data_IF_510647278829
#
_entry.id   IF_510647278829
#
_cell.length_a   1.000
_cell.length_b   1.000
_cell.length_c   1.000
_cell.angle_alpha   90.00
_cell.angle_beta   90.00
_cell.angle_gamma   90.00
#
_symmetry.space_group_name_H-M   'P 1'
#
loop_
_entity.id
_entity.type
_entity.pdbx_description
1 polymer ?
#
# COMPACT_ATOMS: atom_id res chain seq x y z
N UNK A 1 -13.12 -15.12 -12.55
CA UNK A 1 -14.42 -13.94 -12.63
C UNK A 1 -15.43 -14.42 -11.60
N UNK A 2 -16.57 -13.60 -10.92
CA UNK A 2 -16.89 -14.08 -9.70
C UNK A 2 -18.41 -13.92 -10.73
N UNK A 3 -19.54 -14.74 -10.20
CA UNK A 3 -20.70 -14.80 -10.49
C UNK A 3 -21.68 -14.76 -9.10
N UNK A 4 -22.63 -13.65 -9.29
CA UNK A 4 -23.70 -13.30 -8.56
C UNK A 4 -25.06 -13.36 -8.66
N UNK A 5 -25.75 -14.31 -7.72
CA UNK A 5 -27.04 -14.74 -7.66
C UNK A 5 -28.37 -14.07 -7.13
N UNK A 6 -29.07 -13.25 -7.61
CA UNK A 6 -30.10 -12.76 -6.93
C UNK A 6 -31.55 -13.38 -7.69
N UNK A 7 -32.28 -12.68 -7.31
CA UNK A 7 -33.74 -12.85 -7.52
C UNK A 7 -33.81 -12.62 -9.23
N UNK A 8 -33.53 -11.68 -9.41
CA UNK A 8 -33.89 -10.80 -10.73
C UNK A 8 -32.75 -11.76 -11.80
N UNK A 9 -32.02 -12.68 -11.37
CA UNK A 9 -31.06 -13.58 -12.53
C UNK A 9 -29.54 -13.41 -11.60
N UNK A 10 -28.68 -13.87 -13.21
CA UNK A 10 -27.23 -14.29 -12.39
C UNK A 10 -26.91 -12.69 -13.39
N UNK A 11 -25.31 -12.88 -12.30
CA UNK A 11 -24.64 -11.46 -12.72
C UNK A 11 -23.30 -11.87 -12.62
N UNK A 12 -22.79 -11.05 -13.98
CA UNK A 12 -20.96 -11.77 -13.92
C UNK A 12 -20.11 -10.51 -13.64
N UNK A 13 -18.67 -10.49 -13.22
CA UNK A 13 -18.07 -9.43 -13.03
C UNK A 13 -16.38 -9.80 -13.19
N UNK A 14 -15.42 -9.31 -12.86
CA UNK A 14 -14.42 -9.28 -12.54
C UNK A 14 -14.19 -9.22 -10.88
N UNK A 15 -14.61 -8.58 -9.96
CA UNK A 15 -14.78 -8.42 -8.88
C UNK A 15 -16.16 -8.61 -8.44
N UNK A 16 -15.95 -9.02 -6.77
CA UNK A 16 -17.63 -8.94 -6.33
C UNK A 16 -18.38 -7.25 -6.03
N UNK A 17 -17.24 -6.47 -5.56
CA UNK A 17 -17.42 -5.24 -5.35
C UNK A 17 -18.45 -4.53 -6.87
N UNK A 18 -18.41 -4.96 -7.93
CA UNK A 18 -18.89 -4.73 -9.04
C UNK A 18 -20.58 -4.72 -8.71
N UNK A 19 -20.82 -6.02 -8.30
CA UNK A 19 -22.58 -6.99 -8.08
C UNK A 19 -22.82 -6.68 -6.29
N UNK A 20 -21.93 -6.25 -5.55
CA UNK A 20 -22.67 -6.06 -4.32
C UNK A 20 -23.40 -5.11 -3.93
N UNK A 21 -24.31 -4.76 -4.97
CA UNK A 21 -25.78 -3.66 -5.35
C UNK A 21 -27.10 -4.27 -5.48
N UNK A 22 -26.55 -5.46 -6.34
CA UNK A 22 -27.40 -6.61 -6.94
C UNK A 22 -27.73 -7.79 -5.84
N UNK A 23 -26.11 -8.28 -4.87
CA UNK A 23 -26.49 -9.32 -4.45
C UNK A 23 -25.23 -9.73 -3.32
N UNK A 24 -25.40 -10.54 -2.64
CA UNK A 24 -24.48 -10.69 -1.59
C UNK A 24 -24.32 -12.17 -1.84
N UNK A 25 -24.79 -13.27 -2.65
CA UNK A 25 -24.23 -14.63 -2.81
C UNK A 25 -23.48 -14.44 -4.13
N UNK A 26 -22.23 -15.29 -4.22
CA UNK A 26 -21.10 -15.29 -4.59
C UNK A 26 -21.03 -16.50 -5.43
N UNK A 27 -20.17 -16.82 -6.74
CA UNK A 27 -19.25 -18.16 -6.46
C UNK A 27 -18.26 -17.36 -7.47
N UNK A 28 -17.29 -18.34 -7.26
CA UNK A 28 -15.93 -18.10 -7.36
C UNK A 28 -15.58 -18.66 -8.77
N UNK A 29 -14.87 -18.17 -9.96
CA UNK A 29 -14.66 -19.41 -10.98
C UNK A 29 -12.93 -19.37 -10.93
N UNK A 30 -12.80 -20.97 -11.29
CA UNK A 30 -11.41 -21.43 -11.13
C UNK A 30 -10.77 -20.79 -12.49
N UNK A 31 -9.06 -21.05 -12.39
CA UNK A 31 -8.58 -20.76 -13.76
C UNK A 31 -8.95 -22.28 -15.01
N UNK A 32 -9.47 -21.57 -16.36
CA UNK A 32 -9.78 -22.51 -16.93
C UNK A 32 -11.17 -22.70 -16.70
N UNK A 33 -12.15 -23.03 -15.61
CA UNK A 33 -13.63 -22.82 -15.67
C UNK A 33 -14.63 -22.00 -16.80
N UNK A 34 -15.62 -23.05 -17.29
CA UNK A 34 -16.41 -22.89 -18.00
C UNK A 34 -17.57 -22.84 -17.66
N UNK A 35 -18.54 -21.74 -17.97
CA UNK A 35 -19.69 -21.44 -17.09
C UNK A 35 -20.89 -21.82 -17.92
N UNK A 36 -21.50 -22.53 -17.81
CA UNK A 36 -22.75 -22.69 -19.26
C UNK A 36 -23.87 -22.30 -17.80
N UNK A 37 -24.78 -21.21 -18.49
CA UNK A 37 -26.21 -21.07 -18.07
C UNK A 37 -27.12 -21.14 -19.07
N UNK A 38 -28.07 -21.50 -18.92
CA UNK A 38 -29.52 -21.96 -19.68
C UNK A 38 -30.64 -21.56 -18.49
N UNK A 39 -31.68 -21.26 -18.86
CA UNK A 39 -32.89 -20.71 -17.89
C UNK A 39 -32.35 -20.18 -16.29
N UNK A 40 -31.93 -19.76 -16.62
CA UNK A 40 -31.25 -18.98 -14.95
C UNK A 40 -30.70 -20.28 -14.15
N UNK A 41 -30.31 -21.36 -14.91
CA UNK A 41 -29.56 -22.58 -14.13
C UNK A 41 -28.06 -22.68 -14.39
N UNK A 42 -27.00 -22.36 -13.69
CA UNK A 42 -25.47 -22.47 -14.30
C UNK A 42 -25.10 -23.78 -14.10
N UNK A 43 -24.45 -24.17 -14.98
CA UNK A 43 -23.14 -25.74 -14.89
C UNK A 43 -21.60 -24.82 -14.98
N UNK A 44 -20.97 -25.55 -14.17
CA UNK A 44 -19.71 -25.86 -13.71
C UNK A 44 -18.62 -26.70 -14.80
N UNK A 45 -18.17 -26.24 -15.38
CA UNK A 45 -17.06 -27.33 -16.03
C UNK A 45 -15.63 -26.72 -15.71
N UNK A 46 -14.54 -27.50 -15.52
CA UNK A 46 -13.28 -27.61 -15.62
C UNK A 46 -12.55 -27.78 -16.38
N UNK A 47 -11.32 -27.23 -16.85
CA UNK A 47 -10.55 -27.34 -17.95
C UNK A 47 -10.18 -28.28 -18.84
N UNK A 48 -10.73 -29.52 -18.09
CA UNK A 48 -10.74 -30.84 -18.41
C UNK A 48 -12.66 -31.13 -19.55
N UNK A 49 -13.24 -30.45 -19.32
CA UNK A 49 -14.41 -30.08 -19.33
C UNK A 49 -15.16 -31.07 -18.60
N UNK A 50 -14.51 -31.56 -17.42
CA UNK A 50 -15.91 -32.55 -16.34
C UNK A 50 -16.73 -31.17 -14.99
N UNK A 51 -17.87 -31.84 -15.19
CA UNK A 51 -18.74 -31.27 -14.90
C UNK A 51 -18.30 -31.17 -13.11
N UNK A 52 -17.94 -29.48 -12.96
CA UNK A 52 -17.91 -29.25 -11.27
C UNK A 52 -18.52 -28.49 -10.37
N UNK A 53 -18.93 -28.51 -8.92
CA UNK A 53 -19.41 -27.71 -8.20
C UNK A 53 -19.06 -26.68 -8.33
N UNK A 54 -19.22 -25.00 -7.77
CA UNK A 54 -18.84 -24.21 -7.41
C UNK A 54 -19.42 -23.50 -5.89
N UNK A 55 -18.74 -23.35 -4.83
CA UNK A 55 -19.91 -23.04 -3.87
C UNK A 55 -20.32 -21.67 -3.84
N UNK A 56 -21.43 -21.73 -3.31
CA UNK A 56 -22.03 -20.00 -2.96
C UNK A 56 -21.60 -19.32 -1.33
N UNK A 57 -20.71 -18.62 -1.64
CA UNK A 57 -20.43 -17.98 -0.82
C UNK A 57 -21.00 -16.52 -0.33
N UNK A 58 -21.66 -16.47 0.81
CA UNK A 58 -22.13 -14.65 1.14
C UNK A 58 -20.70 -14.07 1.74
N UNK A 59 -21.34 -13.08 1.08
CA UNK A 59 -20.13 -12.06 1.02
C UNK A 59 -20.81 -11.03 2.11
N UNK A 60 -19.33 -10.87 3.29
CA UNK A 60 -19.53 -9.79 4.40
C UNK A 60 -20.18 -8.61 4.09
N UNK A 61 -19.99 -8.13 2.76
CA UNK A 61 -19.73 -7.17 2.51
C UNK A 61 -20.98 -6.40 2.65
N UNK A 62 -21.82 -5.21 3.34
CA UNK A 62 -23.22 -4.59 3.04
C UNK A 62 -23.57 -3.69 2.37
N UNK A 63 -24.43 -3.72 1.55
CA UNK A 63 -25.15 -2.77 0.50
C UNK A 63 -24.68 -1.30 1.25
N UNK A 64 -24.21 0.10 1.08
CA UNK A 64 -23.86 1.34 1.66
C UNK A 64 -22.43 1.64 2.04
N UNK A 65 -21.93 0.17 2.27
CA UNK A 65 -20.37 0.65 2.57
C UNK A 65 -19.55 1.32 1.19
N UNK A 66 -20.06 1.11 0.17
CA UNK A 66 -19.71 1.82 -1.04
C UNK A 66 -20.29 3.26 -1.65
N UNK A 67 -20.79 3.82 -0.60
CA UNK A 67 -21.31 5.08 -0.48
C UNK A 67 -20.14 6.40 -0.08
N UNK A 68 -20.04 7.15 -1.08
CA UNK A 68 -19.15 8.78 -1.01
C UNK A 68 -19.52 9.37 0.04
N UNK A 69 -21.20 9.14 0.96
CA UNK A 69 -21.26 9.82 2.66
C UNK A 69 -21.15 11.39 1.66
N UNK A 70 -20.69 11.92 3.01
CA UNK A 70 -20.65 13.61 2.34
C UNK A 70 -19.62 13.72 1.72
N UNK A 71 -18.91 13.16 0.95
CA UNK A 71 -17.50 13.36 -0.10
C UNK A 71 -18.01 13.52 -1.09
N UNK A 72 -17.42 14.11 -2.10
CA UNK A 72 -17.52 14.56 -3.12
C UNK A 72 -17.06 13.11 -4.29
N UNK A 73 -15.58 12.73 -4.01
CA UNK A 73 -14.84 11.80 -4.34
C UNK A 73 -14.63 10.43 -3.29
N UNK A 74 -14.59 9.19 -4.46
CA UNK A 74 -14.12 7.92 -3.21
C UNK A 74 -12.73 8.39 -2.72
N UNK A 75 -11.72 8.61 -3.93
CA UNK A 75 -10.65 8.69 -3.26
C UNK A 75 -10.65 9.48 -1.96
N UNK A 76 -10.99 11.06 -1.90
CA UNK A 76 -11.66 11.62 -0.86
C UNK A 76 -11.67 11.01 0.47
N UNK A 77 -12.92 10.63 0.57
CA UNK A 77 -13.38 9.60 1.91
C UNK A 77 -12.78 8.31 1.81
N UNK A 78 -11.67 7.57 1.12
CA UNK A 78 -10.61 6.64 1.47
C UNK A 78 -9.54 7.62 2.12
N UNK A 79 -9.09 8.25 1.97
CA UNK A 79 -8.26 9.09 2.95
C UNK A 79 -8.42 9.75 4.02
N UNK A 80 -9.87 9.62 4.35
CA UNK A 80 -10.52 10.74 5.43
C UNK A 80 -10.64 9.07 6.45
N UNK A 81 -11.13 7.70 5.50
CA UNK A 81 -11.26 6.62 6.33
C UNK A 81 -10.26 5.95 7.21
N UNK A 82 -8.55 6.28 6.61
CA UNK A 82 -7.60 5.83 7.20
C UNK A 82 -7.45 5.36 8.72
N UNK A 83 -8.24 6.63 9.28
CA UNK A 83 -8.40 6.14 10.87
C UNK A 83 -8.91 5.50 11.29
N UNK A 84 -9.92 4.85 10.86
CA UNK A 84 -10.74 3.58 10.79
C UNK A 84 -10.07 2.33 10.23
N UNK A 85 -10.15 2.31 9.26
CA UNK A 85 -9.10 1.15 8.44
C UNK A 85 -7.88 0.99 9.27
N UNK A 86 -7.27 1.77 10.09
CA UNK A 86 -6.40 1.54 10.73
C UNK A 86 -6.89 0.72 11.99
N UNK A 87 -7.67 1.24 12.65
CA UNK A 87 -8.32 0.08 13.57
C UNK A 87 -8.91 -0.76 13.44
N UNK A 88 -9.28 -1.17 12.16
CA UNK A 88 -9.96 -2.12 11.94
C UNK A 88 -8.60 -3.35 11.66
N UNK A 89 -7.67 -2.55 10.70
CA UNK A 89 -6.57 -3.55 10.20
C UNK A 89 -5.91 -3.94 12.25
N UNK A 90 -5.89 -3.01 12.71
CA UNK A 90 -5.33 -3.70 14.40
C UNK A 90 -6.15 -4.30 15.01
N UNK A 91 -7.58 -4.47 15.28
CA UNK A 91 -8.55 -5.18 15.84
C UNK A 91 -7.68 -6.68 15.81
N UNK A 92 -8.61 -7.43 16.98
CA UNK A 92 -7.92 -8.87 17.50
C UNK A 92 -6.06 -8.54 17.19
N UNK A 93 -5.55 -7.80 16.51
CA UNK A 93 -4.40 -8.28 16.35
C UNK A 93 -2.95 -7.86 16.94
N UNK A 94 -3.36 -6.75 18.13
CA UNK A 94 -2.99 -5.80 19.36
C UNK A 94 -3.55 -5.91 19.95
N UNK A 95 -3.30 -6.99 21.60
CA UNK A 95 -3.90 -6.63 23.04
C UNK A 95 -2.83 -6.61 24.11
N UNK A 96 -3.38 -5.84 24.89
CA UNK A 96 -2.26 -5.56 26.49
C UNK A 96 -1.00 -5.00 25.79
N UNK A 97 -0.66 -4.28 24.92
CA UNK A 97 0.43 -4.17 24.09
C UNK A 97 1.55 -4.75 23.35
N UNK A 98 0.92 -6.14 23.04
CA UNK A 98 1.58 -6.97 22.66
C UNK A 98 1.06 -7.38 21.25
N UNK A 99 2.01 -8.26 19.98
CA UNK A 99 1.57 -8.06 18.77
C UNK A 99 1.11 -9.70 18.71
N UNK A 100 0.03 -10.11 18.56
CA UNK A 100 -0.69 -11.72 18.16
C UNK A 100 0.14 -12.49 17.45
N UNK A 101 0.99 -13.28 17.14
CA UNK A 101 1.74 -13.65 16.26
C UNK A 101 1.01 -14.53 15.31
N UNK A 102 -0.10 -15.05 16.26
CA UNK A 102 -1.12 -15.96 15.66
C UNK A 102 -1.96 -15.62 14.49
N UNK A 103 -2.19 -13.71 14.51
CA UNK A 103 -2.61 -13.50 13.32
C UNK A 103 -2.35 -13.93 12.06
N UNK A 104 -1.02 -14.22 11.84
CA UNK A 104 -0.37 -14.59 10.36
C UNK A 104 -0.85 -16.17 10.36
N UNK A 105 -1.35 -16.72 11.27
CA UNK A 105 -2.01 -18.72 11.46
C UNK A 105 -1.53 -19.13 12.54
N UNK A 106 -1.97 -20.43 12.80
CA UNK A 106 -1.54 -21.17 13.98
C UNK A 106 -0.12 -21.76 13.89
N UNK A 107 0.16 -21.42 12.78
CA UNK A 107 1.87 -22.21 13.13
C UNK A 107 3.16 -21.05 12.94
N UNK A 108 2.46 -19.73 12.76
CA UNK A 108 3.26 -18.70 12.44
C UNK A 108 4.49 -18.47 13.37
N UNK A 109 4.32 -18.67 14.83
CA UNK A 109 5.91 -19.00 15.22
C UNK A 109 6.45 -19.25 15.30
N UNK A 110 6.49 -20.53 14.65
CA UNK A 110 7.18 -21.86 14.49
C UNK A 110 8.01 -21.62 12.99
N UNK A 111 7.32 -21.24 12.23
CA UNK A 111 7.72 -20.86 11.15
C UNK A 111 8.80 -19.54 10.74
N UNK A 112 7.64 -18.50 11.57
CA UNK A 112 9.01 -17.05 11.81
C UNK A 112 10.29 -17.39 12.56
N UNK A 113 10.41 -18.30 13.46
CA UNK A 113 11.48 -18.58 14.41
C UNK A 113 12.65 -19.10 13.11
N UNK A 114 12.31 -19.53 12.26
CA UNK A 114 13.06 -19.92 11.45
C UNK A 114 13.92 -19.11 10.32
N UNK A 115 12.70 -18.19 9.93
CA UNK A 115 13.10 -17.58 8.61
C UNK A 115 14.80 -16.97 8.30
N UNK A 116 14.94 -16.79 7.53
CA UNK A 116 16.25 -16.22 7.21
C UNK A 116 16.23 -15.35 6.22
N UNK A 117 15.94 -14.83 5.83
CA UNK A 117 15.29 -14.20 4.05
C UNK A 117 13.86 -14.15 4.25
N UNK A 118 13.45 -13.01 3.97
CA UNK A 118 12.12 -12.47 3.37
C UNK A 118 12.39 -11.53 1.73
N UNK A 119 11.19 -12.18 1.32
CA UNK A 119 11.74 -11.92 -0.63
C UNK A 119 9.72 -11.38 -0.10
N UNK A 120 9.93 -9.67 -1.02
CA UNK A 120 8.83 -9.31 -0.84
C UNK A 120 8.34 -9.19 -2.29
N UNK A 121 7.20 -9.66 -3.33
CA UNK A 121 6.56 -9.63 -4.16
C UNK A 121 5.91 -8.90 -4.59
N UNK A 122 5.56 -7.87 -5.25
CA UNK A 122 4.60 -6.59 -5.07
C UNK A 122 4.54 -5.87 -6.73
N UNK A 123 3.36 -5.22 -6.92
CA UNK A 123 3.62 -3.74 -8.25
C UNK A 123 3.11 -2.88 -7.63
N UNK A 124 3.21 -1.94 -8.21
CA UNK A 124 2.66 0.00 -7.55
C UNK A 124 3.47 -0.05 -6.46
N UNK A 125 1.95 0.55 -6.27
CA UNK A 125 1.59 1.02 -4.07
C UNK A 125 2.40 0.22 -3.20
N UNK A 126 1.76 -1.31 -3.36
CA UNK A 126 2.51 -2.07 -2.55
C UNK A 126 3.93 -2.78 -2.42
N UNK A 127 4.30 -2.24 -3.93
CA UNK A 127 5.93 -2.38 -3.91
C UNK A 127 6.67 -1.25 -3.33
N UNK A 128 6.15 -0.06 -3.32
CA UNK A 128 6.61 0.65 -2.55
C UNK A 128 6.45 0.49 -0.74
N UNK A 129 5.44 -0.02 -0.41
CA UNK A 129 5.41 -0.34 0.79
C UNK A 129 6.17 -1.50 1.13
N UNK A 130 6.57 -2.43 0.52
CA UNK A 130 7.33 -3.41 0.38
C UNK A 130 8.75 -2.49 0.77
N UNK A 131 8.91 -1.51 0.16
CA UNK A 131 10.30 -0.89 0.18
C UNK A 131 10.49 -0.56 1.63
N UNK A 132 9.73 -0.43 2.60
CA UNK A 132 9.22 0.44 3.59
C UNK A 132 10.07 -0.73 4.57
N UNK A 133 9.57 -1.67 4.03
CA UNK A 133 9.20 -2.78 5.49
C UNK A 133 10.56 -3.39 5.09
N UNK A 134 11.37 -3.49 3.82
CA UNK A 134 12.66 -4.25 4.27
C UNK A 134 13.34 -3.29 5.24
N UNK A 135 13.28 -2.01 4.70
CA UNK A 135 14.36 -1.26 6.51
C UNK A 135 13.78 -1.50 7.56
N UNK A 136 12.24 -2.19 7.79
CA UNK A 136 12.07 -2.59 9.32
C UNK A 136 12.14 -4.22 9.43
N UNK A 137 12.14 -5.19 8.25
CA UNK A 137 12.67 -6.37 8.65
C UNK A 137 14.56 -6.73 8.86
N UNK A 138 15.02 -5.64 8.22
CA UNK A 138 16.84 -5.65 8.36
C UNK A 138 16.83 -4.80 10.04
N UNK A 139 16.15 -3.83 10.34
CA UNK A 139 16.18 -3.12 11.69
C UNK A 139 16.01 -3.76 12.79
N UNK A 140 14.79 -4.33 12.85
CA UNK A 140 13.95 -4.67 13.74
C UNK A 140 13.93 -6.12 13.71
N UNK A 141 13.64 -6.72 12.98
CA UNK A 141 13.61 -8.33 12.69
C UNK A 141 15.10 -9.25 12.74
N UNK A 142 15.83 -8.48 12.24
CA UNK A 142 17.33 -8.84 11.66
C UNK A 142 17.30 -10.04 10.58
N UNK A 143 16.62 -9.69 9.75
CA UNK A 143 16.13 -10.63 8.86
C UNK A 143 16.61 -9.59 8.07
N UNK A 144 17.48 -10.80 6.81
CA UNK A 144 17.93 -9.52 5.15
C UNK A 144 16.69 -9.65 4.28
N UNK A 145 16.26 -8.96 3.66
CA UNK A 145 14.88 -8.23 3.18
C UNK A 145 15.61 -7.98 1.48
N UNK A 146 14.73 -8.84 0.32
CA UNK A 146 14.86 -8.24 -0.89
C UNK A 146 13.11 -7.94 -1.07
N UNK A 147 12.99 -6.63 -1.70
CA UNK A 147 11.50 -6.58 -2.99
C UNK A 147 11.93 -6.39 -4.20
N UNK A 148 11.08 -7.03 -4.90
CA UNK A 148 10.76 -7.32 -6.04
C UNK A 148 9.97 -6.93 -6.76
N UNK A 149 9.67 -6.22 -8.04
CA UNK A 149 8.44 -5.90 -8.59
C UNK A 149 8.08 -7.36 -9.64
N UNK A 150 6.85 -7.65 -9.15
CA UNK A 150 6.02 -9.07 -9.60
C UNK A 150 6.45 -8.97 -11.09
N UNK A 151 6.02 -8.23 -12.35
CA UNK A 151 5.97 -8.39 -13.38
C UNK A 151 7.64 -8.97 -13.82
N UNK A 152 8.85 -8.64 -13.10
CA UNK A 152 10.10 -8.75 -13.28
C UNK A 152 10.53 -10.11 -12.82
N UNK A 153 10.11 -10.30 -11.63
CA UNK A 153 10.29 -11.67 -10.74
C UNK A 153 9.61 -12.93 -11.76
N UNK A 154 8.53 -12.64 -12.53
CA UNK A 154 7.85 -14.13 -12.62
C UNK A 154 8.72 -14.85 -13.94
N UNK A 155 9.61 -13.85 -14.82
CA UNK A 155 10.16 -14.24 -15.82
C UNK A 155 11.79 -14.49 -15.98
N UNK A 156 12.30 -14.25 -14.53
CA UNK A 156 13.12 -14.35 -14.40
C UNK A 156 14.01 -15.73 -13.47
N UNK A 157 14.98 -16.61 -13.51
CA UNK A 157 15.32 -17.59 -12.96
C UNK A 157 16.19 -16.61 -11.82
N UNK A 158 15.14 -16.28 -10.33
CA UNK A 158 16.18 -15.57 -9.65
C UNK A 158 16.43 -17.07 -8.46
N UNK A 159 18.04 -17.36 -7.68
CA UNK A 159 18.31 -17.78 -6.83
C UNK A 159 17.44 -17.86 -5.19
N UNK A 160 16.83 -18.62 -5.07
CA UNK A 160 15.76 -18.75 -3.77
C UNK A 160 17.21 -18.71 -2.33
N UNK A 161 17.01 -18.49 -1.43
CA UNK A 161 17.89 -18.36 -0.20
C UNK A 161 17.00 -19.53 0.20
N UNK A 162 18.04 -20.15 1.12
CA UNK A 162 17.20 -21.04 2.88
C UNK A 162 16.70 -19.93 3.14
N UNK A 163 14.94 -20.86 3.80
CA UNK A 163 14.41 -20.25 4.81
C UNK A 163 13.93 -18.99 4.60
N UNK A 164 13.70 -19.03 3.29
CA UNK A 164 13.10 -17.53 2.50
C UNK A 164 11.57 -17.69 3.07
N UNK A 165 10.64 -16.82 3.38
CA UNK A 165 9.52 -16.51 3.80
C UNK A 165 9.22 -15.62 2.13
N UNK A 166 7.99 -16.00 1.13
CA UNK A 166 7.79 -14.85 0.12
C UNK A 166 6.31 -14.37 0.93
N UNK A 167 6.35 -12.75 0.42
CA UNK A 167 5.21 -11.90 1.46
C UNK A 167 5.06 -11.51 -0.38
N UNK A 168 3.64 -12.18 -0.58
CA UNK A 168 3.12 -11.57 -1.63
C UNK A 168 1.68 -10.28 -0.97
N UNK A 169 2.02 -8.94 -1.32
CA UNK A 169 1.34 -7.82 -1.11
C UNK A 169 0.52 -7.18 -2.48
N UNK A 170 -1.27 -7.16 -2.15
CA UNK A 170 -1.83 -6.91 -3.37
C UNK A 170 -3.07 -6.32 -2.58
N UNK A 171 -3.86 -5.45 -2.92
CA UNK A 171 -4.78 -5.00 -2.42
C UNK A 171 -6.04 -5.65 -2.68
N UNK A 172 -6.68 -5.95 -4.03
CA UNK A 172 -7.15 -7.05 -4.89
C UNK A 172 -7.08 -8.31 -4.41
N UNK A 173 -5.63 -8.83 -4.58
CA UNK A 173 -5.37 -10.56 -4.57
C UNK A 173 -5.65 -11.04 -5.72
N UNK A 174 -5.99 -9.62 -6.91
CA UNK A 174 -6.34 -10.26 -8.28
C UNK A 174 -5.17 -9.69 -9.20
N UNK A 175 -4.09 -9.30 -8.80
CA UNK A 175 -2.89 -8.65 -9.52
C UNK A 175 -2.21 -10.15 -10.36
N UNK A 176 -2.89 -10.09 -12.02
CA UNK A 176 -1.71 -11.02 -12.67
C UNK A 176 -0.82 -11.04 -12.36
N UNK A 177 0.25 -10.53 -12.20
CA UNK A 177 1.85 -10.35 -12.06
C UNK A 177 2.11 -11.32 -10.86
N UNK A 178 1.78 -10.64 -9.75
CA UNK A 178 1.41 -11.26 -8.52
C UNK A 178 1.39 -12.49 -8.23
N UNK A 179 -0.18 -12.84 -8.77
CA UNK A 179 -0.35 -14.68 -8.69
C UNK A 179 0.53 -15.23 -9.55
N UNK A 180 0.31 -14.27 -10.64
CA UNK A 180 1.76 -15.60 -11.77
C UNK A 180 2.84 -15.73 -10.99
N UNK A 181 3.59 -14.87 -10.20
CA UNK A 181 5.04 -14.93 -9.79
C UNK A 181 4.76 -15.69 -8.21
N UNK A 182 3.61 -16.07 -7.37
CA UNK A 182 3.05 -16.86 -6.74
C UNK A 182 2.89 -18.09 -7.12
N UNK A 183 2.79 -18.57 -8.44
CA UNK A 183 1.80 -19.74 -9.16
C UNK A 183 3.32 -20.22 -9.34
N UNK A 184 4.47 -19.75 -10.05
CA UNK A 184 5.58 -19.89 -10.76
C UNK A 184 6.38 -20.25 -9.53
N UNK A 185 5.99 -19.94 -7.89
CA UNK A 185 7.17 -20.18 -6.78
C UNK A 185 6.70 -21.62 -6.36
N UNK A 186 5.11 -22.10 -6.14
CA UNK A 186 4.55 -23.21 -5.73
C UNK A 186 5.00 -24.31 -6.58
N UNK A 187 4.70 -24.04 -7.95
CA UNK A 187 5.40 -24.76 -8.64
C UNK A 187 6.52 -25.26 -9.00
N UNK A 188 7.71 -24.33 -8.94
CA UNK A 188 8.92 -24.54 -9.03
C UNK A 188 9.67 -25.05 -7.61
N UNK A 189 9.11 -24.39 -6.53
CA UNK A 189 9.35 -24.53 -5.26
C UNK A 189 8.20 -24.99 -3.99
N UNK A 190 7.86 -25.98 -4.29
CA UNK A 190 6.53 -26.78 -3.38
C UNK A 190 6.69 -26.36 -1.98
N UNK A 191 7.89 -26.64 -1.81
CA UNK A 191 7.84 -26.66 -0.09
C UNK A 191 8.42 -24.82 0.29
N UNK A 192 8.25 -24.20 -0.33
CA UNK A 192 8.77 -22.56 -0.34
C UNK A 192 7.25 -22.08 0.86
N UNK A 193 7.20 -20.98 1.37
CA UNK A 193 6.73 -20.98 2.42
C UNK A 193 6.20 -19.42 2.06
N UNK A 194 4.74 -19.29 1.49
CA UNK A 194 4.00 -17.91 0.88
C UNK A 194 3.29 -17.72 2.11
N UNK A 195 3.33 -16.23 2.03
CA UNK A 195 2.48 -15.31 2.96
C UNK A 195 1.40 -14.14 1.89
N UNK A 196 0.19 -13.77 1.89
CA UNK A 196 -0.07 -12.58 1.16
C UNK A 196 -0.40 -11.88 2.09
N UNK A 197 -0.56 -10.86 2.02
CA UNK A 197 -1.15 -9.35 2.71
C UNK A 197 -2.21 -9.44 1.91
N UNK A 198 -3.14 -9.45 2.21
CA UNK A 198 -4.54 -8.70 0.96
C UNK A 198 -5.44 -8.24 2.01
N UNK A 199 -6.40 -7.79 0.96
CA UNK A 199 -7.93 -7.16 1.62
C UNK A 199 -8.86 -7.74 1.18
N UNK A 200 -8.75 -8.77 0.40
CA UNK A 200 -10.13 -9.27 -0.36
C UNK A 200 -9.79 -10.86 0.27
N UNK A 201 -10.47 -11.21 1.30
CA UNK A 201 -10.41 -12.59 1.81
C UNK A 201 -10.52 -13.92 0.50
N UNK A 202 -11.25 -13.94 -0.60
CA UNK A 202 -11.64 -15.14 -1.23
C UNK A 202 -11.01 -14.64 -2.45
N UNK A 203 -9.73 -13.64 -2.64
CA UNK A 203 -8.97 -13.78 -3.73
C UNK A 203 -8.63 -14.78 -4.17
N UNK A 204 -7.70 -15.25 -5.60
CA UNK A 204 -7.34 -15.83 -6.11
C UNK A 204 -5.91 -16.08 -5.30
N UNK A 205 -5.28 -14.51 -5.03
CA UNK A 205 -3.97 -14.83 -3.96
C UNK A 205 -4.17 -15.30 -2.68
N UNK A 206 -5.29 -15.41 -1.91
CA UNK A 206 -5.67 -16.13 -0.47
C UNK A 206 -5.32 -17.36 -1.10
N UNK A 207 -5.90 -17.59 -2.23
CA UNK A 207 -6.38 -19.19 -2.14
C UNK A 207 -4.95 -19.84 -2.60
N UNK A 208 -4.03 -18.98 -3.06
CA UNK A 208 -3.00 -19.94 -3.58
C UNK A 208 -1.57 -19.62 -2.29
N UNK A 209 -2.07 -18.78 -1.46
CA UNK A 209 -0.58 -18.97 -0.44
C UNK A 209 -1.14 -19.72 0.92
N UNK A 210 0.20 -20.12 1.25
CA UNK A 210 0.02 -20.59 2.60
C UNK A 210 -0.50 -20.51 3.79
N UNK A 211 0.02 -19.04 3.77
CA UNK A 211 -0.46 -18.12 4.68
C UNK A 211 -0.96 -16.93 4.02
N UNK A 212 -2.24 -16.67 5.28
CA UNK A 212 -3.12 -15.20 4.60
C UNK A 212 -2.93 -13.81 5.83
N UNK A 213 -2.63 -13.01 5.37
CA UNK A 213 -3.04 -11.52 6.32
C UNK A 213 -3.87 -10.85 6.09
N UNK A 214 -5.29 -10.80 6.30
CA UNK A 214 -6.63 -9.74 6.61
C UNK A 214 -5.85 -8.53 6.52
N UNK A 215 -6.03 -7.44 5.88
CA UNK A 215 -5.75 -5.92 6.41
C UNK A 215 -6.83 -5.64 6.82
N UNK A 216 -8.21 -5.71 6.03
CA UNK A 216 -9.93 -5.41 7.04
C UNK A 216 -9.55 -3.98 7.10
N UNK A 217 -9.10 -3.15 6.10
CA UNK A 217 -9.00 -1.55 5.37
C UNK A 217 -10.57 -1.28 4.86
N UNK A 218 -11.58 -1.91 4.66
CA UNK A 218 -12.96 -2.34 4.00
C UNK A 218 -12.48 -2.22 2.02
N UNK A 219 -13.74 -1.53 1.68
CA UNK A 219 -13.79 -1.49 0.16
C UNK A 219 -13.15 -0.09 -0.40
N UNK A 220 -12.06 -0.34 -1.09
CA UNK A 220 -11.46 0.67 -1.43
C UNK A 220 -11.66 0.72 -3.19
N UNK A 221 -12.31 1.55 -3.70
CA UNK A 221 -13.01 2.40 -4.89
C UNK A 221 -12.03 3.05 -5.69
N UNK A 222 -11.56 3.68 -5.39
CA UNK A 222 -10.78 4.63 -6.08
C UNK A 222 -9.94 4.34 -6.60
N UNK A 223 -9.53 4.85 -7.53
CA UNK A 223 -8.24 3.42 -8.71
C UNK A 223 -7.26 3.61 -8.08
N UNK A 224 -6.68 4.71 -7.43
CA UNK A 224 -5.45 5.40 -7.16
C UNK A 224 -5.57 4.75 -5.41
N UNK A 225 -4.78 3.92 -5.03
CA UNK A 225 -4.74 3.30 -3.87
C UNK A 225 -4.61 4.37 -2.94
N UNK A 226 -5.37 4.39 -1.42
CA UNK A 226 -5.09 5.59 -0.71
C UNK A 226 -4.74 4.64 0.39
N UNK A 227 -5.91 4.47 1.43
CA UNK A 227 -6.12 3.30 2.54
C UNK A 227 -5.33 1.96 2.93
N UNK A 228 -5.56 1.19 1.83
CA UNK A 228 -4.93 0.24 1.26
C UNK A 228 -3.23 0.07 1.78
N UNK A 229 -3.02 1.35 0.80
CA UNK A 229 -1.25 1.73 1.18
C UNK A 229 -1.30 1.68 2.88
N UNK A 230 -1.82 2.57 3.74
CA UNK A 230 -1.45 2.42 5.11
C UNK A 230 -1.85 1.40 5.80
N UNK A 231 -2.74 0.54 5.66
CA UNK A 231 -3.32 -0.70 6.00
C UNK A 231 -2.14 -1.89 5.47
N UNK A 232 -1.13 -1.81 4.50
CA UNK A 232 -0.32 -2.75 3.85
C UNK A 232 0.78 -2.39 5.26
N UNK A 233 1.46 -0.86 5.06
CA UNK A 233 2.04 -0.21 5.90
C UNK A 233 1.95 -0.77 7.30
N UNK A 234 0.95 -1.02 7.91
CA UNK A 234 0.54 -1.32 9.33
C UNK A 234 0.72 -2.80 9.55
N UNK A 235 -0.06 -3.57 8.64
CA UNK A 235 0.19 -4.88 8.32
C UNK A 235 1.60 -5.37 8.09
N UNK A 236 2.51 -5.06 7.79
CA UNK A 236 4.17 -5.29 7.48
C UNK A 236 4.61 -4.68 8.55
N UNK A 237 4.35 -3.95 9.38
CA UNK A 237 4.91 -4.08 10.94
C UNK A 237 4.55 -4.77 11.57
N UNK A 238 3.65 -5.74 11.41
CA UNK A 238 3.03 -6.24 12.60
C UNK A 238 3.81 -7.48 12.36
N UNK A 239 3.73 -7.83 10.46
CA UNK A 239 4.69 -9.00 10.03
C UNK A 239 6.15 -8.60 10.77
N UNK A 240 6.60 -7.71 10.58
CA UNK A 240 7.94 -7.29 11.38
C UNK A 240 8.28 -7.43 12.62
N UNK A 241 7.42 -7.05 13.55
CA UNK A 241 7.56 -7.31 15.33
C UNK A 241 7.38 -8.54 15.00
N UNK A 242 6.42 -9.78 14.48
CA UNK A 242 6.01 -11.09 14.89
C UNK A 242 7.31 -11.77 14.47
N UNK A 243 7.74 -11.58 13.58
CA UNK A 243 9.22 -12.08 13.13
C UNK A 243 10.33 -12.17 13.92
N UNK A 244 9.98 -10.53 14.61
CA UNK A 244 11.09 -10.16 15.45
C UNK A 244 11.16 -10.79 16.70
N UNK A 245 9.90 -10.67 17.31
CA UNK A 245 9.10 -12.02 18.18
C UNK A 245 9.78 -13.24 18.00
N UNK A 246 9.49 -13.64 17.15
CA UNK A 246 9.42 -15.25 17.19
C UNK A 246 11.13 -15.73 16.95
N UNK A 247 11.65 -14.79 16.45
CA UNK A 247 13.43 -15.43 16.67
C UNK A 247 14.01 -14.44 17.92
N UNK A 248 13.15 -14.33 18.95
CA UNK A 248 13.86 -13.51 20.12
C UNK A 248 14.46 -12.33 19.91
N UNK A 249 14.70 -11.54 19.16
CA UNK A 249 15.41 -10.23 18.62
C UNK A 249 14.72 -8.76 19.49
N UNK A 250 13.29 -9.27 19.55
CA UNK A 250 12.66 -8.08 20.04
C UNK A 250 12.62 -8.08 21.48
N UNK A 251 12.86 -6.99 22.24
CA UNK A 251 12.79 -7.10 23.58
C UNK A 251 11.40 -6.73 24.18
N UNK A 252 10.84 -6.87 24.92
CA UNK A 252 9.61 -6.68 25.64
C UNK A 252 9.09 -5.12 25.22
N UNK A 253 9.96 -4.35 26.08
CA UNK A 253 10.33 -2.60 25.92
C UNK A 253 9.44 -2.30 24.60
N UNK A 254 10.51 -2.44 23.45
CA UNK A 254 10.80 -2.21 21.89
C UNK A 254 9.22 -2.97 21.83
N UNK A 255 8.54 -3.98 21.97
CA UNK A 255 8.04 -4.34 21.49
C UNK A 255 6.48 -3.68 21.76
N UNK A 256 6.08 -3.70 23.18
CA UNK A 256 5.51 -2.41 23.49
C UNK A 256 5.11 -0.75 23.17
N UNK A 257 6.51 -0.21 22.68
CA UNK A 257 6.67 0.85 21.89
C UNK A 257 6.00 1.19 20.67
N UNK A 258 6.39 -0.03 19.77
CA UNK A 258 5.35 -0.18 18.53
C UNK A 258 3.99 -0.88 18.71
N UNK A 259 3.52 -1.51 19.66
CA UNK A 259 2.05 -1.89 19.77
C UNK A 259 1.32 -0.44 20.29
N UNK A 260 1.77 0.55 20.91
CA UNK A 260 1.36 1.75 21.36
C UNK A 260 1.41 2.47 20.34
N UNK A 261 2.44 2.78 19.53
CA UNK A 261 2.69 3.63 18.31
C UNK A 261 1.35 3.44 17.36
N UNK A 262 1.74 2.01 17.17
CA UNK A 262 0.53 1.90 15.96
C UNK A 262 -1.16 1.66 16.65
N UNK A 263 -1.16 1.37 18.30
CA UNK A 263 -2.80 1.72 18.48
C UNK A 263 -3.03 3.46 18.49
N UNK A 264 -2.25 4.22 18.91
CA UNK A 264 -1.82 5.96 19.07
C UNK A 264 -2.55 6.54 17.11
N UNK A 265 -2.13 5.67 16.18
CA UNK A 265 -2.02 6.04 15.24
C UNK A 265 -3.46 6.68 14.44
N UNK A 266 -4.34 6.02 14.33
CA UNK A 266 -5.77 6.71 14.26
C UNK A 266 -6.17 8.57 15.17
N UNK A 267 -5.68 8.06 16.11
CA UNK A 267 -6.05 10.06 16.56
C UNK A 267 -4.80 10.39 15.99
N UNK A 268 -3.19 10.28 15.42
CA UNK A 268 -2.40 11.24 15.16
C UNK A 268 -2.82 11.33 13.46
N UNK A 269 -3.21 10.60 12.99
CA UNK A 269 -3.85 10.75 11.12
C UNK A 269 -4.88 11.96 11.31
N UNK A 270 -5.83 11.80 12.35
CA UNK A 270 -6.79 12.76 12.86
C UNK A 270 -6.75 14.05 12.61
N UNK A 271 -5.13 14.22 13.27
CA UNK A 271 -4.77 15.60 13.72
C UNK A 271 -4.36 16.21 12.52
N UNK A 272 -3.44 15.12 11.84
CA UNK A 272 -3.05 15.32 10.90
C UNK A 272 -3.94 16.10 9.24
N UNK A 273 -4.67 15.06 9.27
CA UNK A 273 -6.01 15.75 7.95
C UNK A 273 -6.47 16.88 8.33
N UNK A 274 -6.19 17.46 9.35
CA UNK A 274 -6.95 19.21 9.95
C UNK A 274 -5.63 19.91 9.22
N UNK A 275 -4.61 19.60 8.48
CA UNK A 275 -3.84 20.33 7.65
C UNK A 275 -4.43 20.58 6.21
N UNK A 276 -5.39 19.19 6.00
CA UNK A 276 -5.61 19.71 4.41
C UNK A 276 -5.89 21.22 4.11
N UNK A 277 -6.64 21.92 4.80
CA UNK A 277 -7.35 23.67 4.19
C UNK A 277 -5.90 24.22 3.64
N UNK A 278 -4.41 23.56 4.18
CA UNK A 278 -3.09 24.39 3.91
C UNK A 278 -2.54 23.78 2.08
N UNK A 279 -3.11 22.28 2.43
CA UNK A 279 -2.38 21.30 1.52
C UNK A 279 -3.23 22.37 0.04
N UNK A 280 -4.31 22.16 0.32
CA UNK A 280 -5.38 22.56 -0.80
C UNK A 280 -4.86 24.33 -1.33
N UNK A 281 -4.57 25.03 -0.28
CA UNK A 281 -3.65 26.18 -0.89
C UNK A 281 -2.34 26.55 -1.89
N UNK A 282 -1.38 25.38 -1.24
CA UNK A 282 -0.52 25.28 -1.84
C UNK A 282 -0.69 23.90 -2.97
N UNK A 283 -1.21 23.57 -3.10
CA UNK A 283 -1.77 22.52 -4.49
C UNK A 283 -2.41 23.91 -5.63
N UNK A 284 -2.51 24.99 -5.24
CA UNK A 284 -2.64 25.78 -6.39
C UNK A 284 -1.52 26.53 -7.17
N UNK A 285 -0.11 26.18 -6.64
CA UNK A 285 1.17 26.28 -7.44
C UNK A 285 1.30 25.01 -8.43
N UNK A 286 0.62 23.91 -8.34
CA UNK A 286 0.80 22.86 -8.89
C UNK A 286 0.43 23.09 -10.25
N UNK A 287 -0.84 24.03 -10.59
CA UNK A 287 -2.37 23.72 -11.87
C UNK A 287 -1.48 24.04 -12.98
N UNK A 288 -0.26 24.84 -13.19
CA UNK A 288 0.34 24.65 -14.35
C UNK A 288 1.59 24.00 -14.64
N UNK A 289 2.01 23.07 -13.62
CA UNK A 289 3.18 22.49 -13.45
C UNK A 289 3.05 21.35 -14.81
N UNK A 290 4.49 20.65 -15.10
CA UNK A 290 4.15 19.31 -15.47
C UNK A 290 5.21 18.73 -15.16
N UNK A 291 6.27 18.70 -14.40
CA UNK A 291 7.23 18.14 -13.66
C UNK A 291 7.09 18.03 -12.30
N UNK A 292 7.59 17.54 -11.25
CA UNK A 292 7.43 17.58 -9.86
C UNK A 292 8.47 16.26 -9.60
N UNK A 293 9.50 16.33 -8.79
CA UNK A 293 10.62 15.97 -8.15
C UNK A 293 10.00 15.34 -6.17
N UNK A 294 10.51 14.42 -5.93
CA UNK A 294 10.39 14.12 -4.76
C UNK A 294 11.12 13.55 -4.34
N UNK A 295 11.56 14.25 -2.94
CA UNK A 295 13.05 13.57 -2.56
C UNK A 295 12.50 13.02 -1.01
N UNK A 296 13.47 11.77 -0.25
CA UNK A 296 13.34 10.98 0.46
C UNK A 296 14.46 10.83 1.12
N UNK A 297 15.24 10.48 2.16
CA UNK A 297 15.91 8.95 2.70
C UNK A 297 15.70 8.43 3.41
N UNK A 298 16.41 6.70 2.74
CA UNK A 298 15.81 5.58 3.88
C UNK A 298 14.50 5.52 3.68
N UNK A 299 13.60 4.87 4.48
CA UNK A 299 12.34 4.43 4.53
C UNK A 299 11.02 5.82 4.05
N UNK A 300 11.49 7.25 3.84
CA UNK A 300 11.22 8.30 3.40
C UNK A 300 11.42 8.47 1.61
N UNK A 301 12.72 7.80 1.40
CA UNK A 301 12.27 7.61 -0.10
C UNK A 301 11.37 6.75 -0.70
N UNK A 302 10.54 5.68 -0.16
CA UNK A 302 9.81 4.86 -0.47
C UNK A 302 8.49 6.24 -0.21
N UNK A 303 8.60 6.58 0.84
CA UNK A 303 7.09 6.85 0.59
C UNK A 303 7.21 8.24 -0.36
N UNK A 304 8.13 8.73 -0.28
CA UNK A 304 8.23 10.05 -2.04
C UNK A 304 8.04 9.41 -2.92
N UNK A 305 8.05 7.74 -3.38
CA UNK A 305 7.81 7.06 -4.56
C UNK A 305 6.30 6.71 -4.33
N UNK A 306 5.50 6.65 -3.45
CA UNK A 306 4.84 6.68 -3.68
C UNK A 306 3.35 7.86 -3.25
N UNK A 307 4.04 9.01 -2.87
CA UNK A 307 3.73 10.30 -3.07
C UNK A 307 3.67 10.79 -4.52
N UNK A 308 4.76 10.73 -5.56
CA UNK A 308 5.13 11.03 -6.79
C UNK A 308 4.01 9.91 -7.70
N UNK A 309 3.77 9.01 -7.05
CA UNK A 309 3.14 8.15 -8.21
C UNK A 309 1.60 8.50 -7.53
N UNK A 310 0.92 8.79 -6.93
CA UNK A 310 -0.26 9.34 -6.68
C UNK A 310 -0.05 10.80 -7.22
N UNK A 311 0.41 11.49 -7.67
CA UNK A 311 0.40 12.87 -7.93
C UNK A 311 0.33 12.59 -9.52
N UNK A 312 0.93 11.96 -10.21
CA UNK A 312 1.61 10.80 -11.84
C UNK A 312 0.05 10.77 -11.48
N UNK A 313 0.04 9.52 -11.24
CA UNK A 313 -1.58 8.74 -11.58
C UNK A 313 -3.00 9.21 -11.77
N UNK A 314 -3.25 10.55 -10.76
CA UNK A 314 -4.01 11.39 -10.82
C UNK A 314 -4.32 12.77 -11.37
N UNK A 315 -3.18 13.29 -11.03
CA UNK A 315 -3.03 14.37 -12.10
C UNK A 315 -2.12 14.49 -13.30
N UNK A 316 -1.92 13.55 -13.94
CA UNK A 316 -0.99 13.37 -15.52
C UNK A 316 0.36 14.38 -14.90
N UNK A 317 0.50 14.82 -14.05
CA UNK A 317 1.85 15.39 -13.93
C UNK A 317 3.22 14.50 -13.82
N UNK A 318 4.33 14.83 -14.56
CA UNK A 318 5.26 13.52 -14.57
C UNK A 318 6.00 13.90 -13.24
N UNK A 319 6.17 12.98 -11.97
CA UNK A 319 6.36 13.02 -11.05
C UNK A 319 7.40 11.92 -10.70
N UNK A 320 8.25 12.14 -10.38
CA UNK A 320 9.71 11.37 -10.08
C UNK A 320 10.21 11.42 -8.36
N UNK A 321 10.75 10.05 -8.24
CA UNK A 321 11.24 9.92 -6.71
C UNK A 321 12.41 9.70 -6.61
N UNK A 322 13.54 10.42 -6.08
CA UNK A 322 15.01 10.22 -6.02
C UNK A 322 15.54 10.07 -4.56
N UNK A 323 15.91 9.22 -3.90
CA UNK A 323 16.48 9.01 -2.82
C UNK A 323 18.01 10.45 -3.04
N UNK A 324 17.73 11.63 -2.01
CA UNK A 324 18.05 12.85 -2.19
C UNK A 324 19.46 12.48 -2.19
N UNK A 325 20.03 11.62 -1.78
CA UNK A 325 21.71 11.66 -1.89
C UNK A 325 21.78 11.11 -3.72
N UNK A 326 21.16 10.79 -4.32
CA UNK A 326 21.23 10.55 -5.45
C UNK A 326 21.17 11.69 -6.16
N UNK A 327 20.90 12.63 -5.97
CA UNK A 327 20.16 14.27 -6.67
C UNK A 327 21.61 14.61 -7.74
N UNK A 328 23.03 14.75 -6.74
CA UNK A 328 24.44 14.93 -7.80
C UNK A 328 24.80 13.75 -8.79
N UNK A 329 23.79 12.17 -8.73
CA UNK A 329 24.63 11.29 -9.69
C UNK A 329 23.27 11.36 -10.89
N UNK A 330 22.72 12.90 -11.62
CA UNK A 330 22.27 13.12 -12.76
C UNK A 330 20.91 13.70 -12.51
N UNK A 331 19.74 13.22 -11.64
CA UNK A 331 18.76 14.29 -11.24
C UNK A 331 18.68 15.52 -11.31
N UNK A 332 19.81 16.19 -10.59
CA UNK A 332 19.90 17.36 -10.20
C UNK A 332 20.08 18.29 -11.39
N UNK A 333 20.06 17.78 -12.31
CA UNK A 333 20.05 18.90 -13.76
C UNK A 333 18.78 18.75 -14.34
N UNK A 334 17.34 18.57 -13.99
CA UNK A 334 15.93 18.48 -14.07
C UNK A 334 15.85 19.76 -12.82
N UNK A 335 16.74 20.46 -12.13
CA UNK A 335 16.09 21.36 -11.28
C UNK A 335 16.28 22.46 -11.77
N UNK A 336 14.65 23.46 -11.79
CA UNK A 336 15.13 24.91 -12.55
C UNK A 336 13.89 25.41 -11.37
N UNK A 337 13.20 26.72 -11.44
CA UNK A 337 11.98 27.40 -11.19
C UNK A 337 10.93 26.92 -11.22
N UNK A 338 11.26 25.89 -12.42
CA UNK A 338 9.49 25.98 -12.74
C UNK A 338 9.25 24.30 -12.10
N UNK A 339 10.44 23.63 -12.11
CA UNK A 339 10.20 22.16 -11.44
C UNK A 339 10.21 22.67 -10.03
N UNK A 340 8.77 22.31 -9.25
CA UNK A 340 8.31 22.05 -7.53
C UNK A 340 9.11 20.29 -7.22
N UNK A 341 9.73 20.68 -6.15
CA UNK A 341 10.50 19.48 -5.63
C UNK A 341 9.47 19.52 -3.90
N UNK A 342 8.89 18.23 -3.89
CA UNK A 342 8.43 17.90 -2.75
C UNK A 342 9.48 17.26 -1.95
N UNK A 343 9.47 17.75 -0.53
CA UNK A 343 10.77 16.64 0.00
C UNK A 343 10.11 16.69 1.60
N UNK A 344 10.24 14.83 1.50
CA UNK A 344 9.50 14.30 3.12
C UNK A 344 11.06 14.62 4.00
N UNK A 345 10.89 14.97 5.30
CA UNK A 345 11.68 15.53 6.14
C UNK A 345 11.44 15.19 7.51
N UNK A 346 11.38 13.97 7.78
CA UNK A 346 11.63 13.56 9.39
C UNK A 346 12.59 13.75 10.11
N UNK A 347 12.79 13.51 11.65
CA UNK A 347 13.66 14.15 12.66
C UNK A 347 14.02 12.93 12.83
N UNK A 348 15.51 12.65 12.20
CA UNK A 348 15.94 11.26 12.34
C UNK A 348 17.73 11.56 12.01
N UNK A 349 18.12 11.09 12.21
CA UNK A 349 19.94 10.90 11.80
C UNK A 349 20.28 11.37 10.56
N UNK A 350 19.38 11.25 9.54
CA UNK A 350 19.52 11.55 8.57
C UNK A 350 19.18 12.70 8.17
N UNK A 351 18.82 13.67 8.62
CA UNK A 351 17.99 15.13 8.66
C UNK A 351 19.25 16.20 8.34
N UNK A 352 20.04 15.71 8.83
CA UNK A 352 21.52 17.03 8.56
C UNK A 352 22.23 16.55 7.12
N UNK A 353 22.10 15.46 6.37
CA UNK A 353 22.49 14.84 5.20
C UNK A 353 20.90 15.50 4.33
N UNK A 354 20.05 15.54 4.61
CA UNK A 354 18.66 15.61 3.94
C UNK A 354 18.72 17.37 3.82
N UNK A 355 19.00 18.23 4.83
CA UNK A 355 19.45 19.78 4.81
C UNK A 355 20.21 20.23 3.58
N UNK A 356 21.45 19.14 3.45
CA UNK A 356 22.68 19.50 2.39
C UNK A 356 21.91 19.36 1.09
N UNK A 357 20.90 18.26 0.95
CA UNK A 357 20.37 18.13 -0.35
C UNK A 357 19.57 19.43 -0.75
N UNK A 358 18.64 19.87 0.24
CA UNK A 358 17.92 20.69 0.09
C UNK A 358 18.54 22.53 -0.20
N UNK A 359 19.92 22.24 0.44
CA UNK A 359 20.37 23.61 0.30
C UNK A 359 20.55 23.68 -1.51
N UNK A 360 21.13 22.48 -2.11
CA UNK A 360 21.31 22.14 -2.88
C UNK A 360 20.30 22.08 -4.37
N UNK A 361 19.12 22.02 -3.82
CA UNK A 361 17.76 22.54 -4.63
C UNK A 361 17.76 23.95 -4.63
N UNK A 362 17.89 24.79 -3.20
CA UNK A 362 17.26 25.71 -3.18
C UNK A 362 18.48 26.38 -3.93
N UNK A 363 19.70 26.33 -4.18
CA UNK A 363 20.69 27.21 -4.88
C UNK A 363 20.45 27.22 -6.63
N UNK A 364 19.37 26.39 -6.89
CA UNK A 364 18.93 26.30 -8.25
C UNK A 364 17.00 26.82 -8.30
N UNK A 365 16.94 27.83 -7.41
CA UNK A 365 15.71 28.77 -7.39
C UNK A 365 14.61 27.75 -7.51
N UNK A 366 14.28 26.55 -7.51
CA UNK A 366 13.39 25.41 -7.49
C UNK A 366 12.31 25.82 -6.18
N UNK A 367 11.33 25.91 -6.46
CA UNK A 367 10.30 25.89 -5.13
C UNK A 367 10.45 24.72 -4.26
N UNK A 368 10.50 24.56 -2.84
CA UNK A 368 10.22 23.53 -2.03
C UNK A 368 9.01 23.23 -1.14
N UNK A 369 8.44 22.14 -1.51
CA UNK A 369 7.07 21.87 -0.67
C UNK A 369 7.79 20.53 0.66
N UNK A 370 8.31 21.45 1.47
CA UNK A 370 9.06 20.76 2.74
C UNK A 370 7.81 20.02 3.50
N UNK A 371 7.72 18.48 3.57
CA UNK A 371 6.81 18.19 4.57
C UNK A 371 7.76 17.18 6.06
N UNK A 372 7.68 18.11 6.82
CA UNK A 372 8.55 17.49 8.04
C UNK A 372 7.65 17.75 9.03
N UNK A 373 8.48 16.81 9.91
CA UNK A 373 8.29 16.71 11.43
C UNK A 373 7.88 18.13 12.28
N UNK A 374 7.75 18.40 13.33
CA UNK A 374 7.22 19.36 13.66
C UNK A 374 8.56 19.98 14.82
N UNK A 375 9.42 18.98 15.41
CA UNK A 375 10.72 18.67 15.83
C UNK A 375 11.94 19.01 14.78
N UNK A 376 11.75 18.54 13.46
CA UNK A 376 12.67 18.77 12.79
C UNK A 376 13.30 20.50 12.35
N UNK A 377 14.70 20.63 12.77
CA UNK A 377 14.99 22.07 12.95
C UNK A 377 15.42 22.61 11.28
N UNK A 378 14.39 23.10 10.41
CA UNK A 378 14.40 23.66 9.19
C UNK A 378 13.71 25.20 9.06
N UNK A 379 15.14 25.73 8.85
CA UNK A 379 14.36 27.36 8.72
C UNK A 379 13.90 27.37 7.24
N UNK A 380 12.85 28.18 6.86
CA UNK A 380 12.33 28.38 5.97
C UNK A 380 13.59 29.58 5.30
N UNK A 381 13.12 29.66 3.71
CA UNK A 381 14.28 30.45 3.05
C UNK A 381 12.83 30.73 1.85
N UNK A 382 13.39 31.91 0.96
CA UNK A 382 12.14 32.06 0.23
C UNK A 382 11.49 31.33 -0.86
N UNK A 383 12.08 30.35 -1.20
CA UNK A 383 12.18 29.19 -2.20
C UNK A 383 11.62 28.15 -1.33
N UNK A 384 11.22 27.87 -0.03
CA UNK A 384 10.63 26.78 0.48
C UNK A 384 9.17 26.88 1.27
N UNK A 385 8.36 26.08 1.17
CA UNK A 385 7.48 26.49 2.14
C UNK A 385 7.25 25.10 2.97
N UNK A 386 7.22 25.48 4.46
CA UNK A 386 7.65 24.47 5.50
C UNK A 386 6.14 23.88 5.53
N UNK A 387 5.75 22.73 5.71
CA UNK A 387 4.63 22.04 6.39
C UNK A 387 5.01 21.16 7.33
N UNK A 388 4.10 21.41 8.49
CA UNK A 388 4.58 20.65 9.68
C UNK A 388 3.32 19.51 9.88
N UNK A 389 3.41 18.32 9.54
CA UNK A 389 2.65 17.36 9.20
C UNK A 389 2.57 16.85 11.16
N UNK A 390 3.23 16.64 12.06
CA UNK A 390 3.25 16.60 13.67
C UNK A 390 4.49 16.32 14.05
N UNK A 391 4.65 16.21 15.03
CA UNK A 391 5.82 16.02 16.12
C UNK A 391 6.13 14.46 16.30
N UNK A 392 7.37 13.98 16.85
CA UNK A 392 7.56 12.61 17.32
C UNK A 392 7.30 11.51 16.63
N UNK A 393 7.68 11.55 15.06
CA UNK A 393 7.55 10.29 14.46
C UNK A 393 8.41 9.36 14.61
N UNK A 394 7.98 8.11 15.00
CA UNK A 394 8.55 6.50 15.23
C UNK A 394 8.69 6.38 13.88
N UNK A 395 10.02 5.49 13.90
CA UNK A 395 10.44 4.99 12.95
C UNK A 395 9.84 3.59 11.91
N UNK A 396 8.47 3.46 12.92
CA UNK A 396 7.08 2.45 12.29
C UNK A 396 6.71 3.47 11.71
N UNK A 397 5.59 4.62 12.84
CA UNK A 397 4.70 5.31 12.85
C UNK A 397 5.27 6.61 11.43
N UNK A 398 6.11 6.93 11.80
CA UNK A 398 6.81 8.21 10.41
C UNK A 398 5.80 7.45 8.94
N UNK A 399 6.77 6.44 8.66
CA UNK A 399 6.07 6.22 6.70
C UNK A 399 5.03 6.27 6.90
N UNK A 400 3.99 6.09 7.40
CA UNK A 400 2.05 5.92 7.32
C UNK A 400 2.25 6.90 7.14
N UNK A 401 2.37 8.18 8.01
CA UNK A 401 1.83 9.76 8.72
C UNK A 401 2.34 10.13 7.71
N UNK A 402 3.71 10.04 7.32
CA UNK A 402 3.66 10.83 6.03
C UNK A 402 3.24 10.78 4.28
N UNK A 403 2.80 9.61 4.80
CA UNK A 403 2.42 9.21 3.52
C UNK A 403 0.80 10.09 3.33
N UNK A 404 0.17 10.01 4.26
CA UNK A 404 -1.59 10.81 4.42
C UNK A 404 -1.44 12.79 3.67
N UNK A 405 -0.57 13.60 3.81
CA UNK A 405 -0.55 15.08 3.36
C UNK A 405 0.10 14.77 2.21
N UNK A 406 1.05 13.57 1.41
CA UNK A 406 1.02 13.08 0.17
C UNK A 406 -0.02 13.11 -0.78
N UNK A 407 -0.63 12.40 -0.30
CA UNK A 407 -2.52 11.78 -0.86
C UNK A 407 -3.69 12.96 -1.03
N UNK A 408 -3.33 13.73 0.21
CA UNK A 408 -4.24 14.99 0.11
C UNK A 408 -3.52 16.56 -1.23
N UNK A 409 -2.10 16.31 -1.33
CA UNK A 409 -1.64 16.92 -2.29
C UNK A 409 -1.84 16.65 -3.58
N UNK A 410 -2.05 15.36 -3.64
CA UNK A 410 -2.35 14.85 -5.08
C UNK A 410 -3.18 14.80 -5.48
N UNK A 411 -4.50 14.52 -4.67
CA UNK A 411 -6.00 14.61 -4.82
C UNK A 411 -6.56 16.02 -4.76
N UNK A 412 -5.89 17.58 -3.97
CA UNK A 412 -6.17 18.50 -4.24
C UNK A 412 -5.43 18.97 -5.65
N UNK A 413 -4.20 18.85 -5.97
CA UNK A 413 -3.97 19.34 -7.23
C UNK A 413 -4.24 18.64 -8.94
N UNK A 414 -5.05 17.72 -8.72
CA UNK A 414 -5.63 16.93 -9.29
C UNK A 414 -6.93 17.49 -9.56
N UNK A 415 -8.07 17.97 -8.70
CA UNK A 415 -9.21 18.55 -8.63
C UNK A 415 -8.76 19.91 -9.64
N UNK A 416 -7.99 20.59 -8.88
CA UNK A 416 -7.59 21.94 -9.71
C UNK A 416 -7.33 21.65 -11.35
N UNK A 417 -6.86 20.72 -11.53
CA UNK A 417 -6.90 20.13 -12.83
C UNK A 417 -8.05 19.79 -13.83
N UNK A 418 -8.83 19.48 -13.07
CA UNK A 418 -9.78 19.34 -13.74
C UNK A 418 -10.24 17.64 -14.27
N UNK A 419 -9.20 16.73 -13.52
CA UNK A 419 -8.65 15.49 -13.21
C UNK A 419 -9.74 14.47 -12.90
N UNK A 420 -10.50 13.20 -13.37
CA UNK A 420 -10.88 12.63 -12.56
C UNK A 420 -10.42 11.54 -11.71
N UNK A 421 -10.54 11.86 -9.97
CA UNK A 421 -9.64 11.20 -8.93
C UNK A 421 -10.01 10.04 -8.70
N UNK A 422 -11.32 9.50 -9.08
CA UNK A 422 -12.00 8.24 -8.62
C UNK A 422 -11.65 7.29 -10.14
N UNK A 423 -11.29 7.88 -11.07
CA UNK A 423 -11.36 6.92 -12.71
C UNK A 423 -10.24 7.65 -13.08
N UNK A 424 -8.81 8.00 -12.85
CA UNK A 424 -8.25 8.44 -13.86
C UNK A 424 -8.17 7.22 -15.23
N UNK A 425 -7.89 8.33 -16.51
CA UNK A 425 -7.63 7.91 -17.83
C UNK A 425 -6.69 6.61 -17.49
N UNK A 426 -7.05 5.53 -18.72
CA UNK A 426 -5.95 4.74 -18.84
C UNK A 426 -5.55 3.91 -17.44
N UNK A 427 -6.31 3.97 -16.88
CA UNK A 427 -5.74 3.06 -15.33
C UNK A 427 -7.13 2.16 -15.19
N UNK A 428 -6.78 1.34 -14.33
CA UNK A 428 -7.97 0.13 -14.02
C UNK A 428 -7.30 -0.10 -12.19
N UNK A 429 -8.84 -0.17 -11.40
CA UNK A 429 -8.37 -0.18 -10.13
C UNK A 429 -7.48 -2.13 -9.59
N UNK A 430 -7.74 -2.70 -10.44
CA UNK A 430 -6.55 -3.75 -10.66
C UNK A 430 -6.48 -4.43 -12.14
N UNK A 431 -5.49 -4.57 -12.09
CA UNK A 431 -4.84 -5.23 -13.33
C UNK A 431 -4.74 -6.88 -13.10
N UNK A 432 -5.52 -7.16 -13.72
CA UNK A 432 -6.09 -8.67 -13.90
C UNK A 432 -5.86 -9.26 -14.94
N UNK A 433 -5.47 -8.68 -15.87
CA UNK A 433 -4.70 -9.17 -17.63
C UNK A 433 -3.47 -8.63 -17.80
N UNK A 434 -2.59 -9.63 -18.41
CA UNK A 434 -1.44 -8.62 -19.38
C UNK A 434 -1.68 -7.72 -20.19
#
# INVERSE_FOLDING_TARGET
MVIGYSDSGLFFASDQLALIDLTSKFSYMEDGDVALIKNNEIKFYDIDGKAVKREIIISKLQRGQISKGKFSHFMHKEIYDQPQAIRDTLESKISHNEIYIESFGPNAAEIFSTIEHVKIIACGTSYNAGLVAMYWLEDIAKVSCSVEVASEYRYRNSVIQKNTLFVMISQSGETADTLEALKSINNKHPKSISLCICNTSESSLTRESKMVFLMNVGPEIGVASSKAFTGQLVSLSLLTTAIAKSKKVLSKNRERLIANGLNRLPGIIQEVLKIEPFIKEISKDFLHKNNALFLGRGTKHAIAMEGALKLKEISYIHAEAFAAGELKHGPIALIDKDTPVIVVAPKNDLLEKLKSNMQEVNSRGSMMYVFKDELADIKETPNMKLISVTKGLGRITGPIIFAIPLQLLSYHVALLRGCNVDQPRNLAKSVTVE
#
